data_IF_835213135859
#
_entry.id   IF_835213135859
#
_cell.length_a   1.000
_cell.length_b   1.000
_cell.length_c   1.000
_cell.angle_alpha   90.00
_cell.angle_beta   90.00
_cell.angle_gamma   90.00
#
_symmetry.space_group_name_H-M   'P 1'
#
loop_
_entity.id
_entity.type
_entity.pdbx_description
1 polymer ?
#
# COMPACT_ATOMS: atom_id res chain seq x y z
N UNK A 1 33.46 15.71 17.70
CA UNK A 1 32.94 15.24 18.63
C UNK A 1 31.26 15.51 18.83
N UNK A 2 30.50 14.79 18.54
CA UNK A 2 29.04 15.09 18.96
C UNK A 2 28.53 15.00 20.26
N UNK A 3 27.87 15.38 20.42
CA UNK A 3 27.42 15.81 22.16
C UNK A 3 26.78 14.31 22.28
N UNK A 4 26.67 14.27 23.57
CA UNK A 4 26.55 12.92 24.16
C UNK A 4 24.76 12.85 23.92
N UNK A 5 24.34 11.48 23.95
CA UNK A 5 23.27 10.77 23.46
C UNK A 5 23.02 9.85 24.43
N UNK A 6 21.85 9.52 24.26
CA UNK A 6 21.55 7.99 25.26
C UNK A 6 20.75 6.72 24.29
N UNK A 7 21.00 5.71 24.49
CA UNK A 7 20.28 4.48 23.76
C UNK A 7 19.09 4.48 23.55
N UNK A 8 18.43 5.36 24.77
CA UNK A 8 16.92 5.38 24.90
C UNK A 8 16.34 6.32 23.63
N UNK A 9 16.79 7.58 23.31
CA UNK A 9 16.94 8.41 22.13
C UNK A 9 16.54 8.02 20.90
N UNK A 10 17.77 7.02 21.05
CA UNK A 10 17.25 5.83 19.27
C UNK A 10 16.47 5.28 19.30
N UNK A 11 16.37 4.33 20.30
CA UNK A 11 15.31 3.49 20.16
C UNK A 11 13.67 4.17 20.03
N UNK A 12 13.46 5.25 20.71
CA UNK A 12 12.48 6.58 20.74
C UNK A 12 12.54 6.63 19.22
N UNK A 13 13.74 7.23 18.19
CA UNK A 13 13.64 7.40 17.05
C UNK A 13 12.94 6.44 16.15
N UNK A 14 13.72 5.41 16.58
CA UNK A 14 13.03 4.14 15.69
C UNK A 14 11.57 3.59 15.95
N UNK A 15 11.22 3.37 17.11
CA UNK A 15 9.42 3.85 17.09
C UNK A 15 8.81 4.21 16.31
N UNK A 16 9.23 5.70 16.89
CA UNK A 16 8.23 7.05 15.52
C UNK A 16 8.56 6.66 14.13
N UNK A 17 9.67 5.68 13.64
CA UNK A 17 9.98 5.99 12.61
C UNK A 17 8.93 4.89 12.16
N UNK A 18 9.06 3.73 12.57
CA UNK A 18 7.73 2.48 12.78
C UNK A 18 6.81 2.86 12.67
N UNK A 19 5.90 3.86 13.42
CA UNK A 19 4.74 4.37 13.43
C UNK A 19 3.97 4.83 12.48
N UNK A 20 5.34 5.99 11.72
CA UNK A 20 4.99 6.51 9.93
C UNK A 20 4.97 5.34 9.56
N UNK A 21 5.94 4.39 9.11
CA UNK A 21 6.11 2.72 8.63
C UNK A 21 4.43 2.27 8.28
N UNK A 22 4.15 2.19 9.66
CA UNK A 22 2.53 1.16 9.98
C UNK A 22 1.04 2.06 9.04
N UNK A 23 1.67 3.71 9.54
CA UNK A 23 0.75 4.65 8.38
C UNK A 23 0.79 4.53 7.30
N UNK A 24 2.02 4.61 6.61
CA UNK A 24 2.04 4.35 5.01
C UNK A 24 1.74 3.04 4.65
N UNK A 25 1.68 1.72 5.28
CA UNK A 25 1.88 0.53 5.38
C UNK A 25 0.03 0.40 4.69
N UNK A 26 -0.56 0.80 5.52
CA UNK A 26 -2.13 1.12 5.70
C UNK A 26 -2.74 1.51 4.49
N UNK A 27 -1.91 2.42 4.16
CA UNK A 27 -2.62 3.40 3.18
C UNK A 27 -2.16 2.60 1.91
N UNK A 28 -0.98 2.32 1.67
CA UNK A 28 -0.69 1.48 0.25
C UNK A 28 -1.68 0.20 0.11
N UNK A 29 -1.55 -0.35 1.50
CA UNK A 29 -2.38 -1.87 1.23
C UNK A 29 -4.14 -1.12 1.11
N UNK A 30 -4.62 -0.52 1.39
CA UNK A 30 -6.29 0.38 0.82
C UNK A 30 -6.00 0.73 -0.69
N UNK A 31 -4.55 0.97 -0.73
CA UNK A 31 -4.42 1.54 -2.39
C UNK A 31 -4.64 0.31 -3.18
N UNK A 32 -3.95 -1.06 -2.89
CA UNK A 32 -4.36 -1.86 -4.17
C UNK A 32 -5.21 -2.89 -3.34
N UNK A 33 -5.90 -2.45 -2.34
CA UNK A 33 -6.96 -3.35 -2.39
C UNK A 33 -8.38 -3.18 -3.29
N UNK A 34 -8.05 -3.36 -4.78
CA UNK A 34 -8.98 -3.21 -5.31
C UNK A 34 -8.92 -4.51 -6.31
N UNK A 35 -10.55 -4.49 -7.18
CA UNK A 35 -11.02 -5.93 -7.93
C UNK A 35 -11.26 -5.20 -8.98
N UNK A 36 -11.14 -5.54 -10.28
CA UNK A 36 -11.73 -5.62 -11.56
C UNK A 36 -12.42 -6.76 -12.31
N UNK A 37 -13.70 -6.55 -12.97
CA UNK A 37 -14.10 -7.50 -13.55
C UNK A 37 -15.48 -6.83 -15.11
N UNK A 38 -14.93 -5.06 -14.92
CA UNK A 38 -15.57 -4.48 -15.89
C UNK A 38 -15.76 -4.62 -17.37
N UNK A 39 -14.81 -6.10 -17.65
CA UNK A 39 -14.49 -6.43 -19.57
C UNK A 39 -13.50 -6.18 -19.82
N UNK A 40 -13.25 -6.25 -21.29
CA UNK A 40 -11.84 -6.18 -21.64
C UNK A 40 -11.54 -4.54 -21.91
N UNK A 41 -11.76 -4.06 -21.88
CA UNK A 41 -11.59 -2.55 -21.76
C UNK A 41 -11.72 -1.77 -20.81
N UNK A 42 -12.93 -2.24 -19.58
CA UNK A 42 -13.46 -1.60 -18.86
C UNK A 42 -14.94 -0.89 -18.86
N UNK A 43 -15.59 -1.15 -19.75
CA UNK A 43 -16.54 -0.76 -20.29
C UNK A 43 -18.05 -1.18 -19.89
N UNK A 44 -18.03 -2.43 -19.08
CA UNK A 44 -19.46 -3.10 -18.93
C UNK A 44 -19.75 -4.10 -19.40
N UNK A 45 -19.29 -3.99 -20.92
CA UNK A 45 -20.31 -4.38 -22.09
C UNK A 45 -20.72 -5.80 -22.00
N UNK A 46 -20.62 -6.63 -21.10
CA UNK A 46 -20.76 -8.55 -21.29
C UNK A 46 -21.09 -8.42 -19.35
N UNK A 47 -21.07 -7.31 -18.54
CA UNK A 47 -21.08 -7.63 -17.24
C UNK A 47 -21.99 -6.25 -16.33
N UNK A 48 -22.88 -6.75 -15.93
CA UNK A 48 -23.44 -5.61 -15.15
C UNK A 48 -22.40 -5.00 -13.91
N UNK A 49 -22.25 -3.80 -13.79
CA UNK A 49 -21.08 -3.35 -12.56
C UNK A 49 -21.74 -3.77 -10.92
N UNK A 50 -22.74 -4.43 -10.79
CA UNK A 50 -23.44 -5.00 -9.68
C UNK A 50 -23.11 -5.95 -9.69
N UNK A 51 -22.49 -6.98 -10.12
CA UNK A 51 -21.53 -8.12 -10.40
C UNK A 51 -19.99 -7.79 -9.79
N UNK A 52 -19.43 -6.98 -10.31
CA UNK A 52 -18.30 -6.60 -9.86
C UNK A 52 -18.10 -6.34 -8.55
N UNK A 53 -19.33 -5.74 -8.15
CA UNK A 53 -19.45 -4.93 -6.59
C UNK A 53 -19.61 -6.21 -5.76
N UNK A 54 -20.21 -7.08 -6.27
CA UNK A 54 -20.89 -8.30 -5.44
C UNK A 54 -19.37 -8.81 -4.91
N UNK A 55 -18.84 -9.64 -5.90
CA UNK A 55 -17.45 -10.19 -6.16
C UNK A 55 -16.54 -9.49 -5.54
N UNK A 56 -16.46 -8.53 -5.19
CA UNK A 56 -15.23 -7.49 -5.23
C UNK A 56 -15.55 -7.50 -3.24
N UNK A 57 -16.72 -7.19 -2.72
CA UNK A 57 -17.66 -7.42 -1.35
C UNK A 57 -16.91 -8.88 -0.60
N UNK A 58 -17.11 -9.94 -1.69
CA UNK A 58 -16.92 -10.94 -0.83
C UNK A 58 -15.49 -11.39 -0.79
N UNK A 59 -15.02 -10.70 -1.84
CA UNK A 59 -13.16 -10.89 -1.54
C UNK A 59 -12.52 -9.69 -0.87
N UNK A 60 -13.84 -8.97 -0.24
CA UNK A 60 -12.88 -7.85 0.67
C UNK A 60 -12.12 -6.82 -0.10
N UNK A 61 -12.42 -6.86 -1.18
CA UNK A 61 -12.09 -6.10 -2.48
C UNK A 61 -13.11 -4.37 -2.53
N UNK A 62 -12.17 -3.36 -2.86
CA UNK A 62 -13.39 -2.63 -3.63
C UNK A 62 -13.12 -2.19 -5.02
N UNK A 63 -14.15 -2.40 -5.61
CA UNK A 63 -14.58 -1.83 -7.28
C UNK A 63 -13.21 -0.86 -7.82
N UNK A 64 -12.32 -1.24 -8.83
CA UNK A 64 -12.43 -0.23 -9.47
C UNK A 64 -13.17 0.86 -10.03
N UNK A 65 -13.09 2.20 -9.66
CA UNK A 65 -13.61 3.38 -10.13
C UNK A 65 -13.61 3.39 -11.92
N UNK A 66 -12.50 3.47 -11.90
CA UNK A 66 -12.34 3.46 -13.91
C UNK A 66 -11.14 2.43 -13.66
N UNK A 67 -11.52 1.66 -14.63
CA UNK A 67 -10.09 0.35 -15.21
C UNK A 67 -10.15 0.26 -16.73
N UNK A 68 -9.02 0.45 -16.91
CA UNK A 68 -9.05 -0.38 -18.49
C UNK A 68 -9.11 -2.22 -19.07
N UNK A 69 -7.65 -2.37 -19.73
CA UNK A 69 -7.76 -4.00 -19.60
C UNK A 69 -7.53 -4.35 -18.23
N UNK A 70 -6.46 -3.55 -17.46
CA UNK A 70 -5.85 -3.71 -16.22
C UNK A 70 -6.27 -3.22 -15.12
N UNK A 71 -5.98 -3.50 -13.64
CA UNK A 71 -6.04 -2.02 -12.78
C UNK A 71 -4.44 -1.60 -13.04
N UNK A 72 -5.04 0.02 -12.70
CA UNK A 72 -3.71 1.06 -12.81
C UNK A 72 -2.36 0.50 -12.20
N UNK A 73 -1.59 0.90 -12.85
CA UNK A 73 -0.17 0.21 -12.08
C UNK A 73 0.05 1.07 -11.08
N UNK A 74 -0.01 2.52 -10.85
CA UNK A 74 0.52 3.01 -9.65
C UNK A 74 -0.06 2.97 -8.55
N UNK A 75 -1.26 1.95 -8.44
CA UNK A 75 -1.51 1.52 -7.29
C UNK A 75 -0.33 0.34 -6.80
N UNK A 76 0.18 0.22 -7.51
CA UNK A 76 1.17 -1.04 -7.69
C UNK A 76 2.62 -0.71 -7.20
N UNK A 77 3.17 0.39 -8.17
CA UNK A 77 4.48 1.33 -7.60
C UNK A 77 4.10 1.84 -6.26
N UNK A 78 2.91 2.47 -5.71
CA UNK A 78 2.66 3.22 -4.67
C UNK A 78 2.96 1.76 -3.31
N UNK A 79 2.29 0.41 -3.83
CA UNK A 79 2.93 -0.41 -2.97
C UNK A 79 4.30 -0.69 -2.41
N UNK A 80 4.98 -1.17 -3.92
CA UNK A 80 6.39 -1.15 -3.93
C UNK A 80 7.36 -0.37 -3.17
N UNK A 81 7.29 1.16 -3.64
CA UNK A 81 7.63 2.38 -3.10
C UNK A 81 7.66 2.02 -1.62
N UNK A 82 6.51 1.94 -0.66
CA UNK A 82 6.43 1.72 0.22
C UNK A 82 7.12 0.91 1.26
N UNK A 83 7.03 -0.81 1.02
CA UNK A 83 7.81 -1.30 0.85
C UNK A 83 9.40 -1.07 0.95
N UNK A 84 9.89 -0.32 -0.03
CA UNK A 84 11.22 0.02 -0.27
C UNK A 84 11.72 0.92 0.89
N UNK A 85 10.46 2.03 0.96
CA UNK A 85 10.49 2.99 2.37
C UNK A 85 10.41 2.38 3.72
N UNK A 86 10.05 1.40 3.82
CA UNK A 86 9.99 0.51 5.23
C UNK A 86 11.34 -0.19 5.27
N UNK A 87 11.92 -0.86 4.06
CA UNK A 87 13.13 -1.95 4.18
C UNK A 87 14.79 -1.12 4.25
N UNK A 88 14.45 0.12 3.79
CA UNK A 88 15.69 0.94 4.00
C UNK A 88 15.88 1.76 5.43
N UNK A 89 14.64 1.69 6.34
CA UNK A 89 14.15 2.38 7.96
C UNK A 89 14.73 0.97 8.20
N UNK A 90 14.84 -0.14 7.73
CA UNK A 90 15.47 -1.64 8.46
C UNK A 90 17.24 -1.35 8.76
N UNK A 91 17.77 -1.09 7.14
CA UNK A 91 19.32 -0.67 7.21
C UNK A 91 19.65 0.43 7.84
N UNK A 92 19.04 1.48 7.81
CA UNK A 92 19.17 2.62 8.89
C UNK A 92 19.33 2.47 10.07
N UNK A 93 18.93 1.62 10.58
CA UNK A 93 18.29 1.12 11.82
C UNK A 93 19.55 -0.13 12.43
N UNK A 94 20.22 -0.41 11.31
CA UNK A 94 21.08 -1.61 11.98
C UNK A 94 22.09 -1.18 12.58
N UNK A 95 22.42 -2.20 13.45
CA UNK A 95 23.97 -2.10 14.73
C UNK A 95 24.79 -2.72 14.20
N UNK A 96 25.02 -4.01 13.11
CA UNK A 96 26.21 -4.28 12.43
C UNK A 96 27.35 -3.02 12.10
#
# INVERSE_FOLDING_TARGET
HAEPTTLGLKFLGFSEETKRNIKRMKVAKDAVSVGKLSGPVGTYSNLEPEIENYVCKKLGLKPENVSTQIIPRDRHSQFLTTLAIIASSLTRNDFS
#
